data_IF_222283001869
#
_entry.id   IF_222283001869
#
_cell.length_a   1.000
_cell.length_b   1.000
_cell.length_c   1.000
_cell.angle_alpha   90.00
_cell.angle_beta   90.00
_cell.angle_gamma   90.00
#
_symmetry.space_group_name_H-M   'P 1'
#
loop_
_entity.id
_entity.type
_entity.pdbx_description
1 polymer ?
#
# COMPACT_ATOMS: atom_id res chain seq x y z
N UNK A 1 -4.49 3.99 -14.83
CA UNK A 1 -4.65 2.79 -13.96
C UNK A 1 -5.88 3.52 -13.08
N UNK A 2 -6.66 2.61 -12.38
CA UNK A 2 -7.54 3.07 -11.75
C UNK A 2 -7.72 2.37 -10.32
N UNK A 3 -7.95 3.19 -9.03
CA UNK A 3 -7.30 2.45 -7.65
C UNK A 3 -9.14 1.91 -6.91
N UNK A 4 -8.76 0.73 -6.96
CA UNK A 4 -9.43 -0.61 -6.91
C UNK A 4 -10.58 -0.31 -5.09
N UNK A 5 -11.69 0.98 -5.33
CA UNK A 5 -12.43 1.47 -4.12
C UNK A 5 -13.50 1.00 -3.59
N UNK A 6 -14.11 -0.86 -4.89
CA UNK A 6 -14.72 -1.48 -4.19
C UNK A 6 -13.98 -2.16 -3.01
N UNK A 7 -12.97 -2.69 -3.10
CA UNK A 7 -12.27 -3.28 -1.82
C UNK A 7 -12.52 -3.57 -0.63
N UNK A 8 -12.88 -4.52 0.18
CA UNK A 8 -12.70 -3.69 0.96
C UNK A 8 -11.80 -4.68 2.10
N UNK A 9 -11.26 -4.06 2.71
CA UNK A 9 -9.58 -4.23 3.60
C UNK A 9 -10.43 -4.36 5.11
N UNK A 10 -10.47 -5.86 5.55
CA UNK A 10 -10.87 -6.24 7.00
C UNK A 10 -9.49 -5.92 7.57
N UNK A 11 -10.33 -6.47 8.94
CA UNK A 11 -8.80 -6.24 10.38
C UNK A 11 -8.31 -7.58 9.85
N UNK A 12 -7.09 -7.31 9.56
CA UNK A 12 -6.55 -8.86 9.50
C UNK A 12 -5.67 -8.96 10.31
N UNK A 13 -5.58 -10.56 10.73
CA UNK A 13 -4.43 -10.93 11.73
C UNK A 13 -3.21 -11.24 11.45
N UNK A 14 -3.21 -11.79 10.13
CA UNK A 14 -1.92 -12.68 9.76
C UNK A 14 -1.51 -11.56 8.60
N UNK A 15 -0.10 -12.31 8.29
CA UNK A 15 0.65 -11.54 6.87
C UNK A 15 -0.25 -11.86 5.87
N UNK A 16 -0.65 -13.55 5.86
CA UNK A 16 -0.85 -13.88 4.24
C UNK A 16 -2.69 -12.56 3.93
N UNK A 17 -3.44 -12.77 5.01
CA UNK A 17 -4.28 -11.68 4.96
C UNK A 17 -4.01 -10.03 4.13
N UNK A 18 -3.25 -9.89 4.91
CA UNK A 18 -2.24 -8.32 4.42
C UNK A 18 -1.94 -8.28 3.13
N UNK A 19 -1.46 -9.26 3.27
CA UNK A 19 -0.22 -9.50 1.81
C UNK A 19 -1.47 -9.83 0.28
N UNK A 20 -2.49 -10.61 0.85
CA UNK A 20 -3.53 -10.42 -0.29
C UNK A 20 -4.67 -9.04 -0.74
N UNK A 21 -4.91 -8.42 0.29
CA UNK A 21 -4.97 -7.02 0.25
C UNK A 21 -4.42 -6.11 -0.58
N UNK A 22 -2.86 -6.44 -0.46
CA UNK A 22 -2.05 -5.21 -0.96
C UNK A 22 -1.86 -6.03 -2.73
N UNK A 23 -2.13 -7.27 -3.07
CA UNK A 23 -2.00 -7.78 -4.28
C UNK A 23 -3.58 -7.31 -4.88
N UNK A 24 -4.66 -6.74 -4.51
CA UNK A 24 -5.31 -6.82 -4.69
C UNK A 24 -5.44 -4.71 -5.22
N UNK A 25 -4.63 -4.47 -4.13
CA UNK A 25 -5.04 -3.07 -4.09
C UNK A 25 -3.66 -2.45 -5.49
N UNK A 26 -2.86 -3.12 -5.29
CA UNK A 26 -1.57 -2.93 -6.26
C UNK A 26 -2.16 -3.37 -7.64
N UNK A 27 -2.81 -4.29 -8.19
CA UNK A 27 -3.34 -5.24 -8.92
C UNK A 27 -2.06 -6.11 -9.31
N UNK A 28 -1.55 -6.95 -8.69
CA UNK A 28 -0.15 -7.30 -8.84
C UNK A 28 -0.25 -8.22 -10.14
N UNK A 29 0.94 -8.15 -11.38
CA UNK A 29 0.68 -9.29 -12.04
C UNK A 29 1.42 -10.45 -11.99
N UNK A 30 0.66 -11.61 -11.80
CA UNK A 30 1.31 -13.11 -11.61
C UNK A 30 2.31 -13.73 -12.48
N UNK A 31 2.19 -12.84 -13.57
CA UNK A 31 3.06 -13.25 -14.84
C UNK A 31 4.40 -12.48 -14.40
N UNK A 32 4.57 -11.28 -13.93
CA UNK A 32 6.21 -10.79 -13.79
C UNK A 32 7.16 -11.58 -13.18
N UNK A 33 6.95 -12.16 -12.19
CA UNK A 33 7.37 -13.00 -11.32
C UNK A 33 7.83 -15.02 -11.64
N UNK A 34 7.15 -15.47 -12.39
CA UNK A 34 7.49 -16.86 -12.75
C UNK A 34 8.73 -17.36 -13.14
N UNK A 35 9.60 -16.29 -14.14
CA UNK A 35 10.92 -16.72 -14.80
C UNK A 35 11.35 -16.29 -13.69
N UNK A 36 11.65 -15.07 -12.80
CA UNK A 36 12.77 -15.18 -11.11
C UNK A 36 12.36 -16.28 -10.45
N UNK A 37 11.42 -16.86 -10.22
CA UNK A 37 11.49 -18.09 -8.95
C UNK A 37 11.71 -19.59 -9.62
N UNK A 38 11.77 -19.63 -11.24
CA UNK A 38 11.99 -20.98 -11.94
C UNK A 38 13.73 -20.47 -11.80
N UNK A 39 14.23 -19.43 -11.91
CA UNK A 39 15.59 -19.45 -12.17
C UNK A 39 16.20 -19.70 -10.55
N UNK A 40 15.86 -18.97 -9.42
CA UNK A 40 15.99 -19.39 -7.85
C UNK A 40 15.73 -20.63 -7.71
N UNK A 41 14.92 -21.42 -7.95
CA UNK A 41 14.69 -23.04 -7.91
C UNK A 41 15.94 -23.62 -8.40
N UNK A 42 16.38 -23.12 -9.86
CA UNK A 42 17.26 -23.95 -10.52
C UNK A 42 18.42 -23.79 -9.63
N UNK A 43 18.83 -22.25 -9.65
CA UNK A 43 20.03 -22.31 -8.50
C UNK A 43 20.41 -22.44 -7.43
N UNK A 44 19.35 -22.82 -6.38
CA UNK A 44 19.20 -22.86 -4.91
C UNK A 44 18.96 -24.29 -4.62
N UNK A 45 17.92 -24.85 -5.77
CA UNK A 45 17.87 -26.64 -5.57
C UNK A 45 16.85 -26.76 -4.71
N UNK A 46 16.35 -26.01 -4.11
CA UNK A 46 15.07 -25.56 -2.82
C UNK A 46 13.86 -25.72 -3.37
N UNK A 47 12.95 -26.15 -2.65
CA UNK A 47 11.65 -26.10 -3.27
C UNK A 47 11.19 -24.62 -1.78
N UNK A 48 10.93 -23.79 -2.40
CA UNK A 48 10.97 -22.75 -1.33
C UNK A 48 9.74 -22.78 -0.33
N UNK A 49 10.11 -22.25 1.14
CA UNK A 49 8.74 -22.72 1.56
C UNK A 49 7.84 -21.64 1.47
N UNK A 50 6.67 -21.50 1.69
CA UNK A 50 5.17 -21.07 1.39
C UNK A 50 5.55 -19.12 1.50
N UNK A 51 6.42 -18.90 3.12
CA UNK A 51 6.34 -17.74 3.35
C UNK A 51 7.44 -17.11 2.34
N UNK A 52 8.73 -17.92 2.19
CA UNK A 52 9.72 -17.26 1.34
C UNK A 52 9.19 -17.16 0.01
N UNK A 53 8.75 -18.32 -1.03
CA UNK A 53 7.94 -18.01 -2.18
C UNK A 53 6.95 -16.68 -1.93
N UNK A 54 5.91 -16.49 -1.06
CA UNK A 54 5.01 -15.37 -1.11
C UNK A 54 5.88 -14.12 -1.03
N UNK A 55 7.49 -13.87 -0.40
CA UNK A 55 8.08 -12.43 -0.85
C UNK A 55 8.55 -12.82 -2.28
N UNK A 56 9.12 -13.45 -2.81
CA UNK A 56 9.41 -13.62 -4.21
C UNK A 56 8.41 -13.19 -5.08
N UNK A 57 7.04 -13.56 -5.06
CA UNK A 57 5.88 -13.64 -5.50
C UNK A 57 5.52 -12.15 -5.46
N UNK A 58 6.02 -11.13 -4.73
CA UNK A 58 5.91 -9.81 -4.30
C UNK A 58 6.10 -8.76 -5.85
N UNK A 59 5.21 -8.31 -6.18
CA UNK A 59 5.40 -7.56 -7.71
C UNK A 59 5.70 -6.15 -7.45
N UNK A 60 6.92 -5.92 -7.56
CA UNK A 60 7.58 -4.12 -7.16
C UNK A 60 6.78 -3.21 -8.26
N UNK A 61 7.04 -4.00 -9.19
CA UNK A 61 6.77 -3.31 -10.60
C UNK A 61 4.85 -2.28 -10.17
N UNK A 62 4.33 -3.53 -10.07
CA UNK A 62 2.98 -2.82 -10.06
C UNK A 62 2.82 -2.51 -8.83
N UNK A 63 3.52 -2.17 -7.65
CA UNK A 63 2.85 -2.05 -6.07
C UNK A 63 3.72 0.13 -6.35
N UNK A 64 5.10 -0.19 -7.11
CA UNK A 64 5.62 0.97 -7.70
C UNK A 64 4.27 2.06 -8.57
N UNK A 65 3.90 1.17 -9.40
CA UNK A 65 3.01 1.94 -10.48
C UNK A 65 1.77 2.83 -9.82
N UNK A 66 1.37 1.81 -8.91
CA UNK A 66 -0.10 1.97 -8.09
C UNK A 66 0.37 2.84 -6.96
N UNK A 67 1.63 2.95 -6.42
CA UNK A 67 2.00 3.95 -5.69
C UNK A 67 1.95 5.29 -5.56
N UNK A 68 3.49 5.43 -7.26
CA UNK A 68 2.76 7.03 -8.04
C UNK A 68 1.68 7.51 -8.58
N UNK A 69 0.98 6.52 -9.03
CA UNK A 69 -0.15 7.30 -9.28
C UNK A 69 -0.91 7.59 -8.25
N UNK A 70 -1.19 6.88 -7.23
CA UNK A 70 -1.39 7.49 -5.77
C UNK A 70 -1.27 9.12 -5.30
N UNK A 71 0.23 9.07 -5.64
CA UNK A 71 0.76 10.11 -5.04
C UNK A 71 0.65 11.13 -6.44
N UNK A 72 0.46 10.63 -7.70
CA UNK A 72 0.18 11.71 -8.65
C UNK A 72 -1.05 12.13 -8.53
N UNK A 73 -2.07 11.78 -8.09
CA UNK A 73 -3.05 12.50 -7.54
C UNK A 73 -3.18 13.40 -6.64
N UNK A 74 -2.49 12.74 -4.93
CA UNK A 74 -3.01 13.41 -4.55
C UNK A 74 -1.60 14.64 -4.09
N UNK A 75 -0.46 14.82 -4.27
CA UNK A 75 0.66 15.51 -4.22
C UNK A 75 0.35 17.10 -4.08
N UNK A 76 -0.83 17.32 -4.39
CA UNK A 76 -1.21 18.85 -4.61
C UNK A 76 -2.40 19.18 -3.13
N UNK A 77 -2.27 18.27 -2.23
CA UNK A 77 -3.78 18.27 -1.39
C UNK A 77 -3.37 18.11 -0.47
N UNK A 78 -3.01 19.00 0.22
CA UNK A 78 -2.47 19.66 1.96
C UNK A 78 -2.55 18.32 2.95
N UNK A 79 -4.34 17.64 2.75
CA UNK A 79 -4.23 16.82 4.05
C UNK A 79 -3.19 15.57 3.63
N UNK A 80 -3.13 15.29 2.10
CA UNK A 80 -2.54 13.68 1.97
C UNK A 80 -0.73 14.09 2.30
N UNK A 81 -0.58 15.45 1.57
CA UNK A 81 0.75 15.85 2.66
C UNK A 81 0.85 15.35 3.82
N UNK A 82 0.44 16.01 4.66
CA UNK A 82 0.55 15.76 5.75
C UNK A 82 0.62 14.87 6.40
N UNK A 83 -0.17 13.55 5.52
CA UNK A 83 -0.10 12.13 5.97
C UNK A 83 1.50 11.68 5.64
N UNK A 84 1.39 11.94 4.51
CA UNK A 84 3.13 11.52 3.82
C UNK A 84 3.85 12.08 4.72
N UNK A 85 3.93 13.14 4.94
CA UNK A 85 5.21 13.69 5.97
C UNK A 85 5.21 13.38 7.35
N UNK A 86 3.98 12.89 7.96
CA UNK A 86 3.71 12.17 9.33
C UNK A 86 4.21 10.83 8.90
N UNK A 87 3.91 9.85 8.04
CA UNK A 87 4.44 8.63 8.06
C UNK A 87 5.76 8.53 8.09
N UNK A 88 6.50 9.49 7.26
CA UNK A 88 8.09 9.56 6.78
C UNK A 88 8.74 10.16 7.53
N UNK A 89 7.72 10.50 8.78
CA UNK A 89 8.87 11.35 10.07
C UNK A 89 9.49 10.13 10.74
N UNK A 90 8.61 8.77 11.01
CA UNK A 90 8.29 7.60 11.56
C UNK A 90 10.16 6.87 11.27
N UNK A 91 10.31 6.98 10.26
CA UNK A 91 11.47 7.01 9.44
C UNK A 91 12.90 7.84 9.57
N UNK A 92 12.79 9.12 10.42
CA UNK A 92 13.44 10.13 10.07
C UNK A 92 13.46 10.60 8.85
N UNK A 93 12.30 10.29 7.60
CA UNK A 93 12.36 10.98 6.64
C UNK A 93 11.25 12.19 6.61
N UNK A 94 11.39 12.98 5.20
CA UNK A 94 10.31 13.72 4.65
C UNK A 94 9.48 13.65 3.28
N UNK A 95 10.84 12.70 2.80
CA UNK A 95 10.54 11.68 1.31
C UNK A 95 8.69 11.36 1.25
N UNK A 96 7.84 11.97 0.73
CA UNK A 96 6.36 11.66 0.00
C UNK A 96 6.55 10.20 -0.34
N UNK A 97 7.45 9.84 -1.11
CA UNK A 97 7.38 8.72 -1.35
C UNK A 97 7.90 7.11 -0.31
N UNK A 98 8.29 7.81 0.57
CA UNK A 98 8.68 7.01 1.47
C UNK A 98 7.64 7.51 2.36
N UNK A 99 6.69 7.99 2.96
CA UNK A 99 5.32 8.22 3.56
C UNK A 99 4.43 7.41 2.83
N UNK A 100 4.19 7.58 1.39
CA UNK A 100 3.29 6.94 0.63
C UNK A 100 3.17 4.99 1.20
N UNK A 101 4.57 4.51 1.11
CA UNK A 101 4.89 3.30 1.32
C UNK A 101 4.56 2.91 2.61
N UNK A 102 4.83 3.58 3.42
CA UNK A 102 4.37 3.48 4.78
C UNK A 102 3.18 3.74 5.20
N UNK A 103 2.19 4.57 4.58
CA UNK A 103 1.14 4.26 4.97
C UNK A 103 0.20 2.85 4.38
N UNK A 104 0.96 2.23 3.23
CA UNK A 104 0.67 0.77 2.84
C UNK A 104 1.16 -0.35 3.93
N UNK A 105 1.86 0.02 5.24
CA UNK A 105 2.07 -0.78 6.12
C UNK A 105 0.99 -1.55 6.49
N UNK A 106 1.06 -2.47 7.03
CA UNK A 106 0.00 -3.46 7.80
C UNK A 106 -0.40 -2.78 8.70
N UNK A 107 -0.18 -1.53 9.58
CA UNK A 107 -1.00 -0.92 10.67
C UNK A 107 -1.86 -0.05 9.99
N UNK A 108 -1.38 0.92 9.20
CA UNK A 108 -2.40 1.89 8.73
C UNK A 108 -2.99 1.76 7.24
N UNK A 109 -2.52 0.83 6.82
CA UNK A 109 -3.38 0.42 5.48
C UNK A 109 -4.86 0.56 5.86
N UNK A 110 -5.65 -0.32 6.38
CA UNK A 110 -6.99 -0.31 6.31
C UNK A 110 -7.44 1.13 6.67
N UNK A 111 -7.00 2.51 7.42
CA UNK A 111 -7.82 3.78 6.78
C UNK A 111 -6.95 4.34 6.26
N UNK A 112 -5.75 4.18 5.66
CA UNK A 112 -5.21 4.78 4.76
C UNK A 112 -5.62 4.31 3.63
N UNK A 113 -6.68 3.21 3.08
CA UNK A 113 -7.55 2.84 2.04
C UNK A 113 -8.65 3.02 2.03
N UNK A 114 -9.32 3.74 3.37
CA UNK A 114 -10.78 4.51 3.40
C UNK A 114 -10.63 5.63 3.10
N UNK A 115 -9.49 6.29 3.38
CA UNK A 115 -9.36 7.56 2.81
C UNK A 115 -9.39 8.00 1.94
N UNK A 116 -8.38 7.14 1.14
CA UNK A 116 -8.55 6.91 -0.31
C UNK A 116 -9.51 6.78 -0.62
N UNK A 117 -10.55 5.83 -0.61
CA UNK A 117 -11.68 5.60 -1.11
C UNK A 117 -12.39 6.86 -1.15
N UNK A 118 -12.52 7.51 0.06
CA UNK A 118 -13.67 8.95 0.31
C UNK A 118 -13.30 9.99 -0.48
N UNK A 119 -11.88 10.22 -0.64
CA UNK A 119 -10.82 11.21 -1.67
C UNK A 119 -11.06 10.86 -3.42
N UNK A 120 -11.84 9.94 -3.95
CA UNK A 120 -11.55 8.60 -5.35
C UNK A 120 -13.17 9.10 -5.71
N UNK A 121 -14.19 8.75 -4.45
CA UNK A 121 -15.55 8.80 -4.97
C UNK A 121 -15.93 10.23 -4.64
N UNK A 122 -15.27 11.14 -4.08
CA UNK A 122 -15.57 12.48 -3.93
C UNK A 122 -14.33 12.88 -3.32
N UNK A 123 -13.91 13.95 -4.07
CA UNK A 123 -12.39 14.98 -3.59
C UNK A 123 -12.73 15.97 -2.75
N UNK A 124 -13.90 16.46 -2.26
CA UNK A 124 -14.28 17.15 -1.19
C UNK A 124 -14.60 16.56 -0.06
N UNK A 125 -14.72 15.12 -0.42
CA UNK A 125 -15.24 14.67 1.12
C UNK A 125 -14.48 14.18 2.23
N UNK A 126 -13.13 14.11 1.41
CA UNK A 126 -12.05 13.52 2.77
C UNK A 126 -12.05 15.22 3.27
N UNK A 127 -12.03 15.36 4.66
CA UNK A 127 -11.76 16.33 5.17
C UNK A 127 -10.83 16.28 6.57
N UNK A 128 -10.20 17.44 7.42
CA UNK A 128 -9.68 16.66 8.61
C UNK A 128 -10.75 16.47 9.45
N UNK A 129 -11.98 17.03 9.11
CA UNK A 129 -13.10 16.30 9.93
C UNK A 129 -13.74 14.77 9.87
N UNK A 130 -13.43 14.35 8.84
CA UNK A 130 -13.56 13.47 8.47
C UNK A 130 -13.15 12.31 9.45
N UNK A 131 -13.80 11.15 10.37
CA UNK A 131 -13.85 9.97 10.82
C UNK A 131 -12.08 9.11 10.76
N UNK A 132 -12.22 8.93 9.90
CA UNK A 132 -11.26 7.85 9.31
C UNK A 132 -9.46 8.75 9.38
N UNK A 133 -10.02 9.84 8.31
CA UNK A 133 -8.74 11.04 8.34
C UNK A 133 -8.16 11.29 10.05
N UNK A 134 -8.89 11.74 10.58
CA UNK A 134 -8.80 11.73 12.78
C UNK A 134 -8.05 10.36 13.04
N UNK A 135 -8.57 9.42 12.88
CA UNK A 135 -8.12 7.68 13.52
C UNK A 135 -6.32 7.53 12.51
N UNK A 136 -6.55 7.75 11.45
CA UNK A 136 -5.23 7.58 10.51
C UNK A 136 -4.07 8.68 11.34
N UNK A 137 -4.49 9.85 11.55
CA UNK A 137 -3.41 11.21 12.54
C UNK A 137 -3.18 11.10 13.63
N UNK A 138 -3.79 10.18 14.45
CA UNK A 138 -3.81 9.14 15.65
C UNK A 138 -3.27 8.33 15.71
N UNK A 139 -2.93 7.25 14.98
CA UNK A 139 -2.04 6.39 14.88
C UNK A 139 -0.79 6.27 13.91
N UNK A 140 -0.39 7.99 13.67
CA UNK A 140 0.70 8.14 13.12
C UNK A 140 0.97 8.97 14.13
N UNK A 141 1.08 9.80 14.74
CA UNK A 141 1.32 10.55 16.40
C UNK A 141 2.27 9.47 17.57
#
# INVERSE_FOLDING_TARGET
MQYPKHLIIPRYTTNTGYRQCLRQIFKMNTENYPALIQQLEEELGDDFDKETRDEIEYDEESAGLMMQYIRNCTKTLPIFHRLYEMAAARFLSRDHEIGVAILYAYEYLPLFHKCLCIFFNNENALTEETQEYKDLVEMLN
#
